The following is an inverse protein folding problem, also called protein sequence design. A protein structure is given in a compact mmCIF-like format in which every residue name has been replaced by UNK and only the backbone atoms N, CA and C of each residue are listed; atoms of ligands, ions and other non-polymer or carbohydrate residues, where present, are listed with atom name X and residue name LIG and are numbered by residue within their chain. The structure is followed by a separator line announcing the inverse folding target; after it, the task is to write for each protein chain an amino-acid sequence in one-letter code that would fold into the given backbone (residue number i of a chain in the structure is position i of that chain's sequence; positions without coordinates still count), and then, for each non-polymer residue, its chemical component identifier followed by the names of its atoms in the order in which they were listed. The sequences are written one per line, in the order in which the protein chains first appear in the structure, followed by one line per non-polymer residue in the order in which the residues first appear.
data_IF_681801326589
#
_entry.id   IF_681801326589
#
_cell.length_a   1.000
_cell.length_b   1.000
_cell.length_c   1.000
_cell.angle_alpha   90.00
_cell.angle_beta   90.00
_cell.angle_gamma   90.00
#
_symmetry.space_group_name_H-M   'P 1'
#
loop_
_entity.id
_entity.type
_entity.pdbx_description
1 polymer ?
#
# COMPACT_ATOMS: atom_id res chain seq x y z
N UNK A 1 -27.08 -4.19 -28.74
CA UNK A 1 -26.97 -3.58 -27.75
C UNK A 1 -27.75 -2.82 -26.92
N UNK A 2 -27.54 -2.81 -25.43
CA UNK A 2 -28.59 -1.37 -24.68
C UNK A 2 -27.69 -0.24 -24.75
N UNK A 3 -28.22 0.73 -25.21
CA UNK A 3 -27.40 2.29 -24.70
C UNK A 3 -26.89 2.20 -23.66
N UNK A 4 -27.41 1.97 -22.52
CA UNK A 4 -26.96 1.90 -21.21
C UNK A 4 -25.80 1.01 -21.14
N UNK A 5 -25.54 0.08 -21.39
CA UNK A 5 -24.22 -0.70 -21.61
C UNK A 5 -23.31 -0.04 -22.16
N UNK A 6 -23.60 0.66 -23.44
CA UNK A 6 -22.71 0.80 -24.21
C UNK A 6 -21.55 2.41 -23.64
N UNK A 7 -22.71 3.09 -22.75
CA UNK A 7 -22.18 4.13 -22.03
C UNK A 7 -21.66 3.60 -20.74
N UNK A 8 -21.77 2.42 -20.03
CA UNK A 8 -20.92 1.87 -19.49
C UNK A 8 -19.68 2.09 -19.38
N UNK A 9 -19.57 1.08 -20.42
CA UNK A 9 -18.56 0.12 -21.04
C UNK A 9 -17.68 1.51 -21.75
N UNK A 10 -17.97 2.44 -22.08
CA UNK A 10 -17.08 3.99 -22.61
C UNK A 10 -16.55 4.86 -21.57
N UNK A 11 -17.92 4.94 -20.72
CA UNK A 11 -17.49 5.73 -19.37
C UNK A 11 -17.65 5.15 -18.14
N UNK A 12 -16.99 4.63 -17.88
CA UNK A 12 -17.19 4.03 -16.44
C UNK A 12 -15.84 4.04 -15.81
N UNK A 13 -15.70 5.43 -14.69
CA UNK A 13 -14.50 5.26 -13.75
C UNK A 13 -14.23 4.28 -13.76
N UNK A 14 -15.22 3.73 -12.07
CA UNK A 14 -14.68 2.86 -11.02
C UNK A 14 -14.18 1.75 -12.61
N UNK A 15 -14.15 1.28 -13.45
CA UNK A 15 -13.45 -0.38 -13.97
C UNK A 15 -12.34 0.59 -14.56
N UNK A 16 -11.99 1.82 -15.07
CA UNK A 16 -10.81 2.14 -15.56
C UNK A 16 -9.75 2.23 -14.22
N UNK A 17 -10.14 2.72 -13.26
CA UNK A 17 -9.35 2.82 -12.16
C UNK A 17 -8.60 1.48 -11.50
N UNK A 18 -9.87 0.76 -11.33
CA UNK A 18 -9.41 -0.64 -11.03
C UNK A 18 -8.40 -1.49 -11.81
N UNK A 19 -8.98 -1.37 -13.35
CA UNK A 19 -7.67 -1.53 -14.16
C UNK A 19 -6.09 -1.16 -13.79
N UNK A 20 -6.39 0.25 -13.92
CA UNK A 20 -5.31 0.99 -13.77
C UNK A 20 -4.37 0.33 -12.35
N UNK A 21 -5.44 0.55 -11.42
CA UNK A 21 -4.83 0.25 -9.85
C UNK A 21 -4.16 -1.27 -10.02
N UNK A 22 -5.08 -2.54 -10.21
CA UNK A 22 -4.61 -3.59 -10.56
C UNK A 22 -3.27 -3.68 -11.55
N UNK A 23 -3.02 -3.16 -12.66
CA UNK A 23 -1.95 -3.36 -13.56
C UNK A 23 -0.67 -2.70 -12.54
N UNK A 24 -0.54 -1.46 -11.97
CA UNK A 24 -0.04 -0.62 -11.30
C UNK A 24 0.64 -1.50 -9.80
N UNK A 25 0.14 -2.28 -9.30
CA UNK A 25 0.37 -3.02 -8.40
C UNK A 25 0.86 -4.21 -8.38
N UNK A 26 0.75 -5.18 -9.85
CA UNK A 26 1.11 -6.10 -10.53
C UNK A 26 2.54 -6.02 -10.67
N UNK A 27 3.26 -4.60 -11.20
CA UNK A 27 4.62 -3.90 -11.43
C UNK A 27 5.28 -4.09 -10.10
N UNK A 28 4.77 -3.52 -8.77
CA UNK A 28 5.42 -3.27 -7.80
C UNK A 28 5.37 -5.17 -7.41
N UNK A 29 4.35 -5.93 -7.60
CA UNK A 29 4.37 -6.88 -6.87
C UNK A 29 4.77 -7.80 -7.63
N UNK A 30 5.50 -8.31 -9.01
CA UNK A 30 6.06 -8.80 -9.62
C UNK A 30 7.41 -8.21 -9.28
N UNK A 31 8.09 -6.87 -9.35
CA UNK A 31 9.30 -6.78 -8.88
C UNK A 31 9.72 -6.79 -7.61
N UNK A 32 8.79 -7.33 -6.79
CA UNK A 32 9.10 -7.50 -5.33
C UNK A 32 8.74 -9.10 -4.81
N UNK A 33 8.89 -10.07 -5.72
CA UNK A 33 8.70 -11.27 -5.87
C UNK A 33 9.73 -11.92 -5.32
N UNK A 34 10.69 -11.83 -5.60
CA UNK A 34 12.14 -11.91 -5.12
C UNK A 34 13.01 -12.06 -4.08
N UNK A 35 11.77 -10.63 -3.08
CA UNK A 35 12.08 -10.14 -1.99
C UNK A 35 11.17 -10.84 -1.15
N UNK A 36 10.26 -11.96 -1.41
CA UNK A 36 9.49 -12.15 -0.53
C UNK A 36 7.96 -10.80 0.38
N UNK A 37 8.22 -9.84 -0.46
CA UNK A 37 6.95 -9.11 0.07
C UNK A 37 6.07 -8.72 -1.22
N UNK A 38 4.82 -8.21 -0.64
CA UNK A 38 4.01 -7.26 -1.62
C UNK A 38 4.45 -5.73 -1.51
N UNK A 39 3.70 -5.08 -2.08
CA UNK A 39 3.85 -3.94 -2.34
C UNK A 39 2.67 -2.95 -1.01
N UNK A 40 1.50 -3.88 -0.73
CA UNK A 40 1.03 -3.63 0.10
C UNK A 40 1.61 -3.70 1.30
N UNK A 41 2.46 -4.78 1.59
CA UNK A 41 3.39 -4.86 2.54
C UNK A 41 4.44 -3.82 2.88
N UNK A 42 5.14 -3.72 1.88
CA UNK A 42 6.25 -2.40 1.55
C UNK A 42 5.35 -0.95 2.37
N UNK A 43 4.06 -0.67 1.62
CA UNK A 43 3.78 0.78 2.40
C UNK A 43 3.08 0.52 3.27
N UNK A 44 2.68 -0.49 4.15
CA UNK A 44 2.34 -0.55 5.27
C UNK A 44 3.76 -0.22 6.63
N UNK A 45 5.64 -0.84 5.99
CA UNK A 45 6.31 -0.94 6.47
C UNK A 45 6.59 0.98 6.85
N UNK A 46 6.44 1.21 5.55
CA UNK A 46 6.90 2.86 5.18
C UNK A 46 5.79 3.48 6.15
N UNK A 47 4.56 3.27 5.67
CA UNK A 47 3.66 4.44 6.64
C UNK A 47 3.82 4.08 8.32
N UNK A 48 4.39 2.76 8.99
CA UNK A 48 4.49 2.78 10.10
C UNK A 48 5.99 3.04 10.82
N UNK A 49 6.63 3.05 9.47
CA UNK A 49 8.22 3.64 10.06
C UNK A 49 8.28 5.23 9.62
N UNK A 50 7.26 5.89 8.81
CA UNK A 50 7.02 7.89 9.07
C UNK A 50 6.12 8.17 10.21
N UNK A 51 4.79 7.11 10.54
CA UNK A 51 3.74 7.23 11.67
C UNK A 51 4.88 7.22 13.09
N UNK A 52 5.69 6.40 13.22
CA UNK A 52 6.31 5.71 14.51
C UNK A 52 4.71 4.72 15.34
N UNK A 53 5.43 4.12 16.54
CA UNK A 53 4.44 3.56 17.18
C UNK A 53 3.36 3.73 17.24
N UNK A 54 2.32 3.20 16.93
CA UNK A 54 0.54 3.35 16.71
C UNK A 54 -0.37 1.93 16.36
N UNK A 55 -1.36 2.75 17.27
CA UNK A 55 -2.27 1.54 17.46
C UNK A 55 -2.78 1.14 15.50
N UNK A 56 -3.29 -0.30 15.25
CA UNK A 56 -3.65 -1.07 13.68
C UNK A 56 -4.56 0.38 12.97
N UNK A 57 -5.60 1.09 14.01
CA UNK A 57 -6.33 1.51 13.38
C UNK A 57 -6.01 3.32 12.50
N UNK A 58 -4.69 3.19 13.19
CA UNK A 58 -3.64 4.25 12.64
C UNK A 58 -3.84 3.99 11.24
N UNK A 59 -2.63 3.25 11.15
CA UNK A 59 -2.89 2.26 9.70
C UNK A 59 -3.81 1.98 8.39
N UNK A 60 -4.85 1.50 9.16
CA UNK A 60 -6.35 1.80 8.56
C UNK A 60 -6.47 3.10 8.02
N UNK A 61 -6.13 3.92 8.70
CA UNK A 61 -6.80 5.28 8.51
C UNK A 61 -6.15 5.73 7.36
N UNK A 62 -4.60 5.62 7.92
CA UNK A 62 -3.41 6.16 7.08
C UNK A 62 -3.72 6.25 5.49
N UNK A 63 -3.77 4.21 4.92
CA UNK A 63 -4.18 3.60 3.89
C UNK A 63 -5.07 3.74 3.24
N UNK A 64 -6.12 3.99 3.73
CA UNK A 64 -7.71 4.12 3.52
C UNK A 64 -7.82 2.52 3.59
N UNK A 65 -7.75 1.87 4.48
CA UNK A 65 -7.44 0.40 4.12
C UNK A 65 -8.70 -0.49 5.39
N UNK A 66 -9.38 -1.10 4.90
CA UNK A 66 -10.55 -2.13 6.00
C UNK A 66 -9.40 -2.52 7.20
N UNK A 67 -10.45 -2.82 8.55
CA UNK A 67 -9.32 -3.32 9.53
C UNK A 67 -9.19 -5.09 9.22
N UNK A 68 -10.02 -5.14 8.52
CA UNK A 68 -9.46 -7.17 8.09
C UNK A 68 -8.24 -7.21 7.54
N UNK A 69 -8.16 -5.96 6.69
CA UNK A 69 -7.03 -6.17 5.47
C UNK A 69 -5.67 -5.90 6.13
N UNK A 70 -5.87 -4.43 7.38
CA UNK A 70 -4.92 -4.21 8.04
C UNK A 70 -4.33 -5.27 9.08
N UNK A 71 -5.04 -5.97 9.84
CA UNK A 71 -4.95 -6.82 10.70
C UNK A 71 -3.88 -8.01 10.06
N UNK A 72 -4.76 -8.50 8.69
CA UNK A 72 -3.62 -9.62 8.25
C UNK A 72 -2.96 -9.07 7.86
N UNK A 73 -2.18 -8.47 7.16
CA UNK A 73 -1.08 -7.59 6.91
C UNK A 73 -0.26 -7.63 8.00
N UNK A 74 -0.63 -7.34 9.53
CA UNK A 74 0.35 -7.01 10.29
C UNK A 74 0.79 -8.45 11.28
N UNK A 75 -0.50 -9.16 10.78
CA UNK A 75 0.26 -10.70 11.59
C UNK A 75 1.13 -11.53 10.55
N UNK A 76 0.96 -10.93 9.16
CA UNK A 76 1.94 -11.41 8.19
C UNK A 76 3.29 -10.59 8.83
N UNK A 77 3.71 -9.52 9.05
CA UNK A 77 4.76 -8.43 8.85
C UNK A 77 5.32 -9.13 10.44
N UNK A 78 4.74 -9.56 11.39
CA UNK A 78 4.95 -9.64 12.87
C UNK A 78 5.62 -11.15 12.73
N UNK A 79 5.16 -12.16 12.13
CA UNK A 79 5.63 -13.10 11.66
C UNK A 79 7.01 -13.58 11.10
N UNK A 80 7.28 -12.58 10.32
CA UNK A 80 8.52 -12.18 9.57
C UNK A 80 9.71 -11.63 10.42
N UNK A 81 8.96 -10.93 11.50
CA UNK A 81 9.39 -10.11 12.33
C UNK A 81 10.16 -8.82 11.86
N UNK A 82 9.17 -8.19 11.29
CA UNK A 82 9.41 -6.71 10.41
C UNK A 82 8.79 -5.54 11.35
N UNK A 83 7.85 -6.02 12.31
CA UNK A 83 7.20 -5.32 13.21
C UNK A 83 7.01 -6.28 14.52
N UNK A 84 7.08 -5.59 15.88
CA UNK A 84 6.75 -5.88 16.56
C UNK A 84 5.51 -5.20 17.45
N UNK A 85 4.87 -5.85 18.20
CA UNK A 85 3.52 -5.27 18.83
C UNK A 85 3.76 -5.27 20.38
N UNK A 86 3.17 -4.25 21.07
CA UNK A 86 3.29 -4.02 22.56
C UNK A 86 2.00 -5.09 22.71
N UNK A 87 2.42 -5.84 24.29
CA UNK A 87 1.47 -6.90 24.51
C UNK A 87 -0.06 -6.81 23.68
N UNK A 88 -0.58 -8.28 23.35
CA UNK A 88 -1.65 -8.26 22.75
C UNK A 88 -2.83 -8.57 23.64
N UNK A 89 -3.89 -8.24 24.01
CA UNK A 89 -5.03 -8.33 24.90
C UNK A 89 -6.14 -9.48 23.90
N UNK A 90 -7.10 -9.67 24.51
CA UNK A 90 -8.15 -9.80 23.58
C UNK A 90 -9.04 -9.07 22.99
N UNK A 91 -8.59 -8.02 22.55
CA UNK A 91 -8.74 -7.03 22.25
C UNK A 91 -8.38 -6.60 20.41
N UNK A 92 -6.50 -7.58 20.86
CA UNK A 92 -5.81 -7.42 19.31
C UNK A 92 -4.51 -6.77 19.74
N UNK A 93 -3.81 -6.14 18.69
CA UNK A 93 -2.35 -5.69 18.68
C UNK A 93 -2.95 -4.17 19.23
N UNK A 94 -2.47 -3.51 20.32
CA UNK A 94 -2.78 -2.83 20.83
C UNK A 94 -1.92 -1.48 19.93
N UNK A 95 -0.79 -1.43 19.92
CA UNK A 95 0.57 -0.83 19.21
C UNK A 95 1.23 -2.03 18.65
N UNK A 96 1.82 -1.74 17.10
CA UNK A 96 2.76 -2.05 16.48
C UNK A 96 4.09 -1.19 16.18
N UNK A 97 4.98 -1.29 16.14
CA UNK A 97 6.42 -1.04 15.91
C UNK A 97 7.20 -1.23 14.90
N UNK A 98 7.54 -0.38 14.03
CA UNK A 98 8.82 -1.11 13.06
C UNK A 98 10.20 -1.83 13.56
N UNK A 99 10.52 -2.60 13.13
CA UNK A 99 11.76 -2.90 13.90
C UNK A 99 12.89 -2.80 13.31
N UNK A 100 13.95 -3.20 13.86
CA UNK A 100 15.25 -3.02 12.97
C UNK A 100 15.25 -3.84 11.71
N UNK A 101 15.05 -4.78 11.56
CA UNK A 101 14.91 -6.15 10.51
C UNK A 101 13.69 -5.39 9.79
N UNK A 102 12.69 -4.51 9.89
CA UNK A 102 11.53 -4.10 9.18
C UNK A 102 12.38 -2.82 8.48
N UNK A 103 12.88 -2.28 8.87
CA UNK A 103 14.13 -1.04 7.91
C UNK A 103 14.84 -1.54 7.70
N UNK A 104 15.76 -2.72 7.58
CA UNK A 104 16.49 -3.51 6.77
C UNK A 104 15.64 -4.08 5.37
N UNK A 105 14.68 -4.53 5.91
CA UNK A 105 13.93 -4.92 4.81
C UNK A 105 13.46 -3.88 3.65
N UNK A 106 13.10 -2.80 4.24
CA UNK A 106 12.43 -1.81 3.47
C UNK A 106 13.76 -1.27 2.55
N UNK A 107 14.90 -1.23 3.02
CA UNK A 107 16.32 -0.82 2.43
C UNK A 107 16.29 -1.62 1.23
N UNK A 108 16.17 -3.17 1.51
CA UNK A 108 16.87 -4.39 0.70
C UNK A 108 16.24 -4.51 -0.53
N UNK A 109 14.62 -3.55 -0.31
CA UNK A 109 13.68 -3.71 -1.46
C UNK A 109 14.01 -2.64 -2.45
N UNK A 110 14.22 -1.49 -2.04
CA UNK A 110 14.70 0.28 -2.76
C UNK A 110 14.83 -0.60 -4.55
N UNK A 111 15.93 -1.06 -5.14
CA UNK A 111 16.63 -0.88 -6.33
C UNK A 111 15.09 -1.73 -7.07
N UNK A 112 14.57 -2.55 -6.44
CA UNK A 112 13.52 -2.86 -7.52
C UNK A 112 12.08 -2.35 -7.21
N UNK A 113 12.02 -1.72 -5.97
CA UNK A 113 11.01 -0.75 -5.76
C UNK A 113 11.22 0.52 -6.80
N UNK A 114 12.32 0.83 -7.24
CA UNK A 114 12.75 1.71 -7.78
C UNK A 114 12.19 1.89 -9.45
N UNK A 115 12.73 0.51 -9.44
CA UNK A 115 12.16 -0.37 -10.91
C UNK A 115 10.90 0.03 -11.67
N UNK A 116 10.01 -0.52 -10.32
CA UNK A 116 8.88 -0.62 -10.75
C UNK A 116 7.77 1.13 -10.39
N UNK A 117 8.53 1.41 -9.71
CA UNK A 117 8.32 3.30 -9.45
C UNK A 117 8.56 3.75 -11.19
N UNK A 118 9.49 3.72 -11.59
CA UNK A 118 9.85 4.04 -12.65
C UNK A 118 8.61 3.58 -14.30
N UNK A 119 8.49 1.98 -13.96
CA UNK A 119 7.82 1.44 -14.81
C UNK A 119 6.06 1.72 -14.58
N UNK A 120 5.57 1.77 -13.42
CA UNK A 120 4.52 2.63 -13.28
C UNK A 120 3.95 4.15 -13.65
N UNK A 121 5.21 4.75 -13.35
CA UNK A 121 5.21 6.20 -13.88
C UNK A 121 5.39 6.47 -15.42
N UNK A 122 5.84 5.34 -16.26
CA UNK A 122 5.64 5.17 -17.80
C UNK A 122 4.69 4.93 -18.22
N UNK A 123 3.86 3.93 -17.14
CA UNK A 123 2.32 3.49 -17.87
C UNK A 123 1.64 4.62 -17.37
N UNK A 124 1.33 5.31 -15.92
CA UNK A 124 0.92 6.80 -16.16
C UNK A 124 1.20 7.62 -17.00
N UNK A 125 1.93 8.05 -17.79
CA UNK A 125 2.61 8.92 -18.55
C UNK A 125 2.32 10.63 -17.51
N UNK A 126 1.24 11.24 -18.32
CA UNK A 126 1.05 12.89 -17.69
C UNK A 126 0.20 12.30 -16.36
N UNK A 127 -0.62 11.18 -16.54
CA UNK A 127 -1.56 10.67 -15.07
C UNK A 127 -0.58 10.75 -13.95
N UNK A 128 0.43 11.16 -13.82
CA UNK A 128 1.61 10.51 -12.78
C UNK A 128 0.89 11.92 -11.58
N UNK A 129 1.22 13.23 -12.37
CA UNK A 129 0.49 14.18 -11.24
C UNK A 129 -0.88 14.31 -10.83
N UNK A 130 -1.68 13.86 -11.63
CA UNK A 130 -3.25 13.97 -11.43
C UNK A 130 -3.23 12.89 -10.10
N UNK A 131 -2.55 11.36 -10.20
CA UNK A 131 -3.01 10.34 -9.08
C UNK A 131 -2.16 11.38 -7.77
N UNK A 132 -1.10 12.09 -7.69
CA UNK A 132 -0.75 12.37 -6.62
C UNK A 132 -1.32 14.06 -6.23
N UNK A 133 -1.80 14.56 -6.81
CA UNK A 133 -3.00 15.68 -6.47
C UNK A 133 -3.88 15.31 -5.89
N UNK A 134 -4.64 14.28 -6.54
CA UNK A 134 -5.80 13.61 -6.09
C UNK A 134 -5.98 12.81 -5.03
N UNK A 135 -5.23 12.19 -4.72
CA UNK A 135 -4.55 11.34 -3.20
C UNK A 135 -4.08 12.33 -2.46
N UNK A 136 -3.05 13.37 -2.83
CA UNK A 136 -2.68 14.62 -2.06
C UNK A 136 -4.30 14.74 -1.07
N UNK A 137 -5.49 15.32 -1.96
CA UNK A 137 -6.90 15.59 -1.59
C UNK A 137 -7.60 14.49 -0.72
N UNK A 138 -6.99 13.16 -0.72
CA UNK A 138 -7.63 12.27 -0.06
C UNK A 138 -6.68 12.09 1.48
N UNK A 139 -5.74 13.25 2.16
CA UNK A 139 -4.71 13.14 2.88
C UNK A 139 -3.51 12.18 2.87
N UNK A 140 -3.14 11.94 1.59
CA UNK A 140 -2.26 10.96 1.55
C UNK A 140 -0.54 11.96 0.78
N UNK A 141 0.58 11.85 1.04
CA UNK A 141 0.87 10.85 2.59
C UNK A 141 0.81 11.24 3.77
N UNK A 142 1.00 10.79 4.79
CA UNK A 142 0.40 10.34 6.08
C UNK A 142 1.09 11.49 6.87
N UNK A 143 0.78 12.53 7.40
CA UNK A 143 1.17 13.55 7.88
C UNK A 143 2.21 15.08 7.13
N UNK A 144 1.37 14.71 5.73
CA UNK A 144 1.66 16.41 4.85
C UNK A 144 1.04 17.13 5.57
#
# INVERSE_FOLDING_TARGET
MSASVDEIVQDCLAVRIRLIGRAVTSLYDGALEGHGVTIAQVNLLAALGKVGPCPPSRLGEVLQLERSTVSRNLHLLLNQGWIEASASDAKGMREVALTGAGRAKIESVMPQWRQAQQQAAQLLGAGVAAVQEIAGGMGYPPGA
#
